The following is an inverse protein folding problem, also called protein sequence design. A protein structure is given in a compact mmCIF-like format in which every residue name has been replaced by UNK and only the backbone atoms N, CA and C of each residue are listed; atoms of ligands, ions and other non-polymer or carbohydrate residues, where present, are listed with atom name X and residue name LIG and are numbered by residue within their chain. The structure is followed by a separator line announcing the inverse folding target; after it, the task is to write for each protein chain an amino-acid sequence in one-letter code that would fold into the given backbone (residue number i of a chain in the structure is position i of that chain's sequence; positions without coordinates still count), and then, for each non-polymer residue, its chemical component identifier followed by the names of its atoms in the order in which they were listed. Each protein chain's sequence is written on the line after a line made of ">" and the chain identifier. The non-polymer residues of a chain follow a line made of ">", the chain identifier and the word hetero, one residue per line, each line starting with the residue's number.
data_IF_518445676045
#
_entry.id   IF_518445676045
#
_cell.length_a   1.000
_cell.length_b   1.000
_cell.length_c   1.000
_cell.angle_alpha   90.00
_cell.angle_beta   90.00
_cell.angle_gamma   90.00
#
_symmetry.space_group_name_H-M   'P 1'
#
loop_
_entity.id
_entity.type
_entity.pdbx_description
1 polymer ?
#
# COMPACT_ATOMS: atom_id res chain seq x y z
N UNK A 1 28.31 -23.59 -11.25
CA UNK A 1 28.42 -22.81 -12.76
C UNK A 1 27.21 -23.54 -13.55
N UNK A 2 26.12 -22.51 -12.97
CA UNK A 2 24.75 -23.17 -13.52
C UNK A 2 24.71 -22.22 -14.76
N UNK A 3 24.77 -22.24 -16.08
CA UNK A 3 24.22 -21.52 -17.28
C UNK A 3 22.83 -21.39 -17.39
N UNK A 4 22.47 -19.67 -17.32
CA UNK A 4 21.28 -19.07 -17.61
C UNK A 4 20.64 -19.08 -18.62
N UNK A 5 19.94 -20.29 -19.13
CA UNK A 5 19.56 -19.93 -20.51
C UNK A 5 18.37 -18.84 -20.97
N UNK A 6 18.34 -18.13 -21.43
CA UNK A 6 17.31 -17.26 -21.95
C UNK A 6 16.54 -17.69 -22.51
N UNK A 7 15.25 -18.41 -22.28
CA UNK A 7 14.01 -18.74 -23.26
C UNK A 7 13.38 -17.59 -22.90
N UNK A 8 13.42 -17.12 -24.64
CA UNK A 8 12.25 -15.64 -24.79
C UNK A 8 10.81 -16.89 -25.14
N UNK A 9 10.32 -16.90 -24.35
CA UNK A 9 8.90 -17.67 -24.23
C UNK A 9 7.96 -16.35 -25.00
N UNK A 10 7.36 -16.23 -26.03
CA UNK A 10 6.08 -15.73 -26.38
C UNK A 10 5.00 -16.18 -25.30
N UNK A 11 3.96 -15.09 -25.27
CA UNK A 11 2.90 -15.62 -24.22
C UNK A 11 1.50 -15.64 -25.62
N UNK A 12 1.34 -16.85 -25.73
CA UNK A 12 0.66 -17.66 -25.96
C UNK A 12 -0.52 -18.66 -25.18
N UNK A 13 -1.78 -18.14 -25.41
CA UNK A 13 -2.46 -18.66 -24.57
C UNK A 13 -2.82 -19.82 -23.36
N UNK A 14 -2.87 -18.50 -22.37
CA UNK A 14 -3.07 -19.04 -20.94
C UNK A 14 -3.95 -18.98 -20.48
N UNK A 15 -4.97 -19.71 -20.01
CA UNK A 15 -7.05 -19.45 -19.73
C UNK A 15 -6.97 -19.01 -18.54
N UNK A 16 -6.30 -18.39 -17.67
CA UNK A 16 -6.58 -17.91 -16.55
C UNK A 16 -8.37 -17.44 -16.57
N UNK A 17 -8.71 -18.50 -15.27
CA UNK A 17 -9.54 -17.89 -14.51
C UNK A 17 -9.57 -17.31 -13.75
N UNK A 18 -10.08 -15.93 -14.21
CA UNK A 18 -9.85 -14.44 -13.67
C UNK A 18 -10.11 -14.12 -11.94
N UNK A 19 -10.30 -14.66 -10.90
CA UNK A 19 -10.53 -13.57 -9.58
C UNK A 19 -10.25 -12.31 -10.03
N UNK A 20 -11.03 -11.45 -9.21
CA UNK A 20 -11.22 -10.02 -9.19
C UNK A 20 -9.87 -9.68 -8.75
N UNK A 21 -9.64 -9.07 -9.64
CA UNK A 21 -7.96 -8.45 -9.14
C UNK A 21 -7.75 -7.22 -9.31
N UNK A 22 -6.65 -6.93 -8.39
CA UNK A 22 -6.44 -5.52 -7.97
C UNK A 22 -5.20 -4.59 -9.10
N UNK A 23 -5.31 -3.83 -9.08
CA UNK A 23 -4.28 -2.55 -10.05
C UNK A 23 -4.11 -1.98 -8.89
N UNK A 24 -2.59 -1.72 -8.85
CA UNK A 24 -1.79 -0.60 -8.87
C UNK A 24 -0.99 -0.07 -9.63
N UNK A 25 -1.11 0.98 -9.40
CA UNK A 25 0.04 2.41 -10.26
C UNK A 25 0.73 3.49 -9.97
N UNK A 26 2.19 3.03 -9.74
CA UNK A 26 3.12 3.58 -9.61
C UNK A 26 3.45 4.89 -10.30
N UNK A 27 3.40 6.23 -9.27
CA UNK A 27 3.67 7.35 -9.90
C UNK A 27 4.94 7.94 -9.58
N UNK A 28 6.50 7.82 -9.66
CA UNK A 28 7.63 8.40 -8.90
C UNK A 28 7.66 9.81 -8.77
N UNK A 29 6.70 10.49 -9.46
CA UNK A 29 7.17 12.10 -9.06
C UNK A 29 6.72 12.52 -7.75
N UNK A 30 7.78 13.88 -7.26
CA UNK A 30 7.69 14.11 -6.20
C UNK A 30 8.32 15.30 -6.14
N UNK A 31 7.45 16.62 -5.78
CA UNK A 31 7.83 17.96 -5.51
C UNK A 31 9.02 17.93 -4.52
N UNK A 32 8.87 17.71 -3.22
CA UNK A 32 10.06 17.35 -2.65
C UNK A 32 10.54 15.79 -1.73
N UNK A 33 11.29 15.67 -1.82
CA UNK A 33 11.73 13.96 -1.01
C UNK A 33 11.82 14.44 0.60
N UNK A 34 11.28 13.51 1.39
CA UNK A 34 10.71 13.61 2.34
C UNK A 34 12.51 12.97 3.16
N UNK A 35 12.77 12.82 4.38
CA UNK A 35 13.87 12.60 5.06
C UNK A 35 13.37 10.95 5.37
N UNK A 36 12.80 10.82 5.54
CA UNK A 36 12.38 9.12 5.85
C UNK A 36 11.98 8.09 4.73
N UNK A 37 11.62 8.75 3.73
CA UNK A 37 10.90 8.33 2.48
C UNK A 37 11.92 7.24 1.32
N UNK A 38 11.33 5.93 1.85
CA UNK A 38 12.32 5.01 1.29
C UNK A 38 11.52 4.32 -0.33
N UNK A 39 10.42 5.08 -0.61
CA UNK A 39 9.71 4.85 -1.55
C UNK A 39 10.48 4.99 -2.97
N UNK A 40 10.40 4.26 -3.89
CA UNK A 40 11.19 4.83 -5.41
C UNK A 40 10.22 6.28 -6.15
N UNK A 41 10.60 7.29 -5.39
CA UNK A 41 10.25 8.88 -6.04
C UNK A 41 11.28 9.15 -6.26
N UNK A 42 11.01 10.44 -7.29
CA UNK A 42 11.99 11.41 -7.77
C UNK A 42 12.01 12.64 -7.86
N UNK A 43 12.62 13.96 -7.80
CA UNK A 43 12.51 15.04 -7.93
C UNK A 43 12.88 16.03 -9.09
N UNK A 44 13.54 15.32 -9.95
CA UNK A 44 14.52 15.87 -10.47
C UNK A 44 14.17 15.53 -12.31
N UNK A 45 12.48 14.48 -12.29
CA UNK A 45 12.38 14.32 -13.62
C UNK A 45 11.20 14.77 -13.92
N UNK A 46 10.73 15.83 -13.33
CA UNK A 46 8.96 16.32 -13.59
C UNK A 46 8.89 16.35 -15.58
N UNK A 47 10.20 16.64 -16.29
CA UNK A 47 9.88 16.39 -17.35
C UNK A 47 9.86 15.05 -18.64
N UNK A 48 9.91 14.34 -18.15
CA UNK A 48 9.57 12.94 -18.09
C UNK A 48 8.32 12.31 -17.87
N UNK A 49 6.97 13.04 -17.31
CA UNK A 49 5.87 13.11 -17.52
C UNK A 49 5.06 12.28 -18.44
N UNK A 50 5.22 13.09 -19.53
CA UNK A 50 4.81 12.44 -21.08
C UNK A 50 4.93 11.37 -21.43
N UNK A 51 6.28 10.61 -21.45
CA UNK A 51 7.13 9.70 -21.97
C UNK A 51 6.84 8.73 -20.67
N UNK A 52 6.69 9.00 -19.57
CA UNK A 52 6.50 8.20 -18.32
C UNK A 52 4.99 7.71 -18.98
N UNK A 53 3.77 8.47 -19.15
CA UNK A 53 2.21 7.73 -19.64
C UNK A 53 2.77 7.21 -20.91
N UNK A 54 3.33 7.15 -21.92
CA UNK A 54 3.64 6.34 -22.88
C UNK A 54 4.23 5.00 -22.30
N UNK A 55 5.05 4.37 -21.37
CA UNK A 55 5.34 3.56 -21.07
C UNK A 55 4.43 2.87 -19.90
N UNK A 56 4.06 3.54 -19.40
CA UNK A 56 2.59 2.78 -18.36
C UNK A 56 1.86 2.46 -19.13
N UNK A 57 1.18 2.98 -20.41
CA UNK A 57 0.30 2.75 -21.04
C UNK A 57 0.62 1.21 -22.29
N UNK A 58 2.04 1.22 -22.57
CA UNK A 58 2.85 0.05 -23.20
C UNK A 58 2.90 -1.40 -21.86
N UNK A 59 3.17 -0.71 -20.54
CA UNK A 59 2.97 -2.04 -19.81
C UNK A 59 1.36 -2.40 -19.66
N UNK A 60 0.80 -1.14 -19.46
CA UNK A 60 -0.81 -1.60 -19.15
C UNK A 60 -1.14 -2.57 -20.34
N UNK A 61 -1.27 -2.19 -21.62
CA UNK A 61 -1.47 -2.95 -22.23
C UNK A 61 -0.82 -4.46 -22.87
N UNK A 62 0.55 -4.52 -22.34
CA UNK A 62 1.23 -6.01 -22.30
C UNK A 62 0.87 -6.80 -21.03
N UNK A 63 0.24 -5.90 -20.03
CA UNK A 63 -0.35 -7.07 -18.78
C UNK A 63 -1.61 -7.48 -19.07
N UNK A 64 -2.55 -6.47 -19.55
CA UNK A 64 -4.15 -6.28 -18.86
C UNK A 64 -4.62 -7.23 -20.65
N UNK A 65 -5.15 -8.36 -20.35
CA UNK A 65 -6.18 -8.62 -21.72
C UNK A 65 -7.66 -8.78 -21.65
N UNK A 66 -8.50 -8.63 -22.65
CA UNK A 66 -9.63 -8.58 -22.54
C UNK A 66 -10.57 -8.84 -21.35
N UNK A 67 -9.97 -10.12 -20.91
CA UNK A 67 -11.01 -10.74 -19.65
C UNK A 67 -10.44 -9.76 -18.33
N UNK A 68 -9.65 -9.31 -18.61
CA UNK A 68 -8.88 -8.32 -16.95
C UNK A 68 -10.11 -7.69 -16.69
N UNK A 69 -10.36 -7.71 -14.83
CA UNK A 69 -11.05 -7.09 -14.54
C UNK A 69 -10.90 -6.48 -12.62
N UNK A 70 -10.55 -5.75 -12.54
CA UNK A 70 -9.70 -4.55 -11.21
C UNK A 70 -11.27 -4.34 -10.72
N UNK A 71 -11.09 -5.44 -9.28
CA UNK A 71 -12.43 -4.89 -8.50
C UNK A 71 -11.89 -3.59 -7.65
N UNK A 72 -10.31 -3.07 -7.73
CA UNK A 72 -9.90 -2.11 -7.02
C UNK A 72 -8.90 -1.40 -7.98
N UNK A 73 -8.50 0.04 -7.93
CA UNK A 73 -7.02 0.52 -8.34
C UNK A 73 -6.78 1.50 -7.20
N UNK A 74 -5.52 1.59 -7.01
CA UNK A 74 -4.81 2.10 -6.34
C UNK A 74 -3.52 2.70 -6.86
N UNK A 75 -3.71 4.13 -6.89
CA UNK A 75 -2.55 5.72 -7.74
C UNK A 75 -1.89 5.44 -6.09
N UNK A 76 -0.71 5.11 -6.47
CA UNK A 76 0.16 5.56 -5.31
C UNK A 76 1.65 5.68 -5.62
N UNK A 77 2.70 5.66 -4.93
CA UNK A 77 4.19 5.83 -4.74
C UNK A 77 4.63 7.05 -4.63
N UNK A 78 5.52 8.21 -5.47
CA UNK A 78 5.73 9.31 -5.29
C UNK A 78 4.64 10.09 -4.24
N UNK A 79 4.60 11.28 -5.14
CA UNK A 79 3.06 11.78 -5.22
C UNK A 79 2.20 11.84 -6.18
N UNK A 80 1.04 11.03 -6.84
CA UNK A 80 0.31 11.40 -7.63
C UNK A 80 -0.21 12.48 -8.02
N UNK A 81 -0.46 12.97 -6.46
CA UNK A 81 -1.27 14.76 -6.80
C UNK A 81 -0.72 16.02 -7.86
N UNK A 82 0.76 15.38 -8.24
CA UNK A 82 1.91 16.44 -8.85
C UNK A 82 1.49 16.00 -10.51
N UNK A 83 0.57 15.16 -10.27
CA UNK A 83 0.61 14.89 -12.20
C UNK A 83 -1.05 15.50 -12.33
N UNK A 84 -1.01 16.25 -13.68
CA UNK A 84 -2.15 17.05 -14.46
C UNK A 84 -3.25 16.00 -14.19
N UNK A 85 -4.34 17.08 -14.24
CA UNK A 85 -5.78 16.06 -14.61
C UNK A 85 -5.94 15.33 -15.89
N UNK A 86 -5.09 16.07 -16.78
CA UNK A 86 -5.30 15.42 -18.47
C UNK A 86 -4.20 14.23 -18.42
N UNK A 87 -3.32 14.48 -17.27
CA UNK A 87 -2.36 12.80 -17.36
C UNK A 87 -3.82 11.93 -16.92
N UNK A 88 -4.72 11.93 -15.71
CA UNK A 88 -5.84 11.25 -15.42
C UNK A 88 -6.65 10.75 -16.62
N UNK A 89 -7.03 11.89 -17.03
CA UNK A 89 -8.18 11.47 -18.33
C UNK A 89 -7.50 10.97 -19.01
N UNK A 90 -6.58 10.58 -19.62
CA UNK A 90 -6.08 9.84 -20.80
C UNK A 90 -5.56 8.28 -19.90
N UNK A 91 -5.05 8.25 -18.89
CA UNK A 91 -5.26 7.35 -18.15
C UNK A 91 -6.79 6.48 -17.83
N UNK A 92 -7.50 6.89 -17.89
CA UNK A 92 -8.81 6.43 -17.36
C UNK A 92 -9.46 6.45 -18.71
N UNK A 93 -9.22 6.92 -19.37
CA UNK A 93 -9.89 6.48 -21.03
C UNK A 93 -9.23 4.97 -21.50
N UNK A 94 -7.76 5.16 -21.08
CA UNK A 94 -6.90 3.22 -21.24
C UNK A 94 -7.27 2.82 -20.56
N UNK A 95 -7.36 2.31 -18.82
CA UNK A 95 -8.47 1.75 -18.43
C UNK A 95 -9.55 1.30 -18.25
N UNK A 96 -10.38 2.20 -18.54
CA UNK A 96 -12.17 2.36 -18.46
C UNK A 96 -12.65 0.65 -18.78
N UNK A 97 -12.29 0.54 -19.48
CA UNK A 97 -12.55 -0.68 -19.84
C UNK A 97 -12.85 -1.61 -18.72
N UNK A 98 -11.76 -2.07 -18.03
CA UNK A 98 -11.22 -2.86 -17.03
C UNK A 98 -11.78 -2.18 -15.67
N UNK A 99 -12.00 -1.36 -15.54
CA UNK A 99 -12.08 -0.79 -14.28
C UNK A 99 -14.17 -0.28 -13.96
N UNK A 100 -14.92 -0.97 -15.02
CA UNK A 100 -16.18 -0.70 -15.14
C UNK A 100 -17.15 -0.99 -13.84
N UNK A 101 -16.78 -2.27 -12.88
CA UNK A 101 -17.10 -2.69 -11.79
C UNK A 101 -16.45 -2.30 -10.59
N UNK A 102 -15.30 -1.66 -10.80
CA UNK A 102 -14.08 -1.36 -9.68
C UNK A 102 -15.23 -0.74 -8.09
N UNK A 103 -14.51 -1.38 -7.07
CA UNK A 103 -15.73 -0.88 -6.07
C UNK A 103 -14.94 0.15 -5.11
N UNK A 104 -13.99 0.29 -5.50
CA UNK A 104 -12.33 1.50 -5.14
C UNK A 104 -11.54 1.78 -6.32
N UNK A 105 -11.33 2.76 -6.39
CA UNK A 105 -10.58 4.01 -7.05
C UNK A 105 -9.75 4.62 -6.01
N UNK A 106 -8.15 4.61 -5.40
CA UNK A 106 -7.61 5.52 -4.31
C UNK A 106 -6.67 6.25 -5.10
N UNK A 107 -6.12 7.25 -4.93
CA UNK A 107 -5.53 7.86 -5.14
C UNK A 107 -4.66 9.12 -3.96
N UNK A 108 -3.46 8.61 -3.93
CA UNK A 108 -2.31 9.57 -2.92
C UNK A 108 -2.30 10.74 -3.46
N UNK A 109 -2.33 11.83 -2.21
CA UNK A 109 -1.75 12.98 -2.47
C UNK A 109 -1.47 13.74 -1.40
N UNK A 110 -0.10 15.12 -1.90
CA UNK A 110 0.10 15.74 -1.18
C UNK A 110 -1.45 16.55 -0.27
N UNK A 111 -1.32 17.03 1.00
CA UNK A 111 -2.20 17.57 1.66
C UNK A 111 -2.08 19.13 1.39
N UNK A 112 -1.34 19.83 0.32
CA UNK A 112 -1.86 21.21 -0.40
C UNK A 112 -2.33 21.26 -1.89
N UNK A 113 -3.32 19.94 -2.02
CA UNK A 113 -3.76 19.53 -3.71
C UNK A 113 -4.54 20.19 -3.29
N UNK A 114 -5.25 21.75 -4.63
CA UNK A 114 -6.26 22.30 -4.83
C UNK A 114 -7.73 21.85 -4.72
N UNK A 115 -8.75 22.52 -4.14
CA UNK A 115 -9.33 22.25 -4.55
C UNK A 115 -10.40 21.57 -6.11
N UNK A 116 -9.86 22.39 -7.23
CA UNK A 116 -10.20 22.37 -8.73
C UNK A 116 -9.68 21.13 -9.30
N UNK A 117 -8.26 20.59 -8.71
CA UNK A 117 -7.53 19.38 -8.99
C UNK A 117 -8.90 18.33 -7.82
N UNK A 118 -9.23 17.92 -7.12
CA UNK A 118 -9.65 17.05 -5.86
C UNK A 118 -10.98 17.16 -6.93
N UNK A 119 -11.88 18.08 -7.35
CA UNK A 119 -13.16 18.10 -8.18
C UNK A 119 -13.08 17.40 -9.00
N UNK A 120 -11.61 17.46 -10.17
CA UNK A 120 -11.53 17.39 -11.97
C UNK A 120 -11.30 15.42 -11.52
N UNK A 121 -10.21 14.98 -10.42
CA UNK A 121 -10.41 13.71 -10.20
C UNK A 121 -11.58 13.14 -9.88
N UNK A 122 -12.17 13.54 -8.85
CA UNK A 122 -13.50 13.20 -8.79
C UNK A 122 -13.96 12.63 -9.66
N UNK A 123 -14.68 13.44 -10.56
CA UNK A 123 -15.57 13.28 -11.54
C UNK A 123 -14.79 12.41 -12.36
N UNK A 124 -13.98 11.99 -12.63
CA UNK A 124 -13.40 10.87 -13.50
C UNK A 124 -13.27 9.73 -12.73
N UNK A 125 -14.09 9.46 -11.45
CA UNK A 125 -14.58 7.95 -10.73
C UNK A 125 -13.88 7.67 -9.73
N UNK A 126 -13.09 8.23 -9.45
CA UNK A 126 -11.63 8.62 -7.80
C UNK A 126 -13.01 8.75 -7.05
N UNK A 127 -13.12 7.34 -5.85
CA UNK A 127 -14.09 7.77 -4.73
C UNK A 127 -13.68 7.44 -3.72
N UNK A 128 -11.96 6.93 -3.30
CA UNK A 128 -11.22 6.94 -1.69
C UNK A 128 -9.95 7.79 -2.72
N UNK A 129 -9.41 8.75 -1.06
CA UNK A 129 -8.53 10.07 -1.37
C UNK A 129 -7.21 9.21 0.00
N UNK A 130 -5.87 9.52 -0.62
CA UNK A 130 -5.44 9.07 1.17
C UNK A 130 -4.33 10.93 1.02
N UNK A 131 -4.06 11.19 2.10
CA UNK A 131 -3.51 12.36 2.14
C UNK A 131 -1.88 12.16 3.24
N UNK A 132 -0.99 12.48 2.48
CA UNK A 132 -0.38 11.79 3.71
C UNK A 132 0.45 13.47 4.33
N UNK A 133 -0.47 13.76 5.56
CA UNK A 133 -0.38 14.67 6.55
C UNK A 133 0.95 14.87 7.32
N UNK A 134 0.87 13.42 7.58
CA UNK A 134 2.02 12.69 8.93
C UNK A 134 2.22 13.54 10.05
N UNK A 135 1.69 14.92 10.14
CA UNK A 135 1.62 15.43 11.66
C UNK A 135 0.79 17.06 11.60
N UNK A 136 0.20 17.58 12.41
CA UNK A 136 -0.02 18.88 12.07
C UNK A 136 1.17 19.89 12.85
N UNK A 137 1.46 19.23 14.04
CA UNK A 137 2.64 19.95 14.37
C UNK A 137 3.80 20.68 13.31
N UNK A 138 4.03 22.27 13.49
CA UNK A 138 4.98 22.58 12.60
C UNK A 138 6.40 21.94 12.56
N UNK A 139 7.14 22.07 14.00
CA UNK A 139 8.27 21.47 14.14
C UNK A 139 8.67 19.64 13.55
N UNK A 140 7.43 19.08 13.96
CA UNK A 140 7.48 17.65 13.32
C UNK A 140 7.43 17.90 11.66
N UNK A 141 6.57 18.41 10.97
CA UNK A 141 6.01 18.59 9.17
C UNK A 141 7.95 18.91 9.13
N UNK A 142 8.71 20.04 9.68
CA UNK A 142 10.02 20.43 9.18
C UNK A 142 10.95 19.40 9.29
N UNK A 143 10.84 18.77 10.54
CA UNK A 143 12.12 17.46 11.07
C UNK A 143 11.65 16.76 9.49
N UNK A 144 10.47 16.13 9.55
CA UNK A 144 10.60 15.40 8.34
C UNK A 144 10.83 15.69 7.02
N UNK A 145 10.98 16.85 7.08
CA UNK A 145 11.07 17.55 5.46
C UNK A 145 9.44 17.52 4.63
N UNK A 146 8.91 17.88 5.28
CA UNK A 146 7.73 18.05 4.67
C UNK A 146 7.26 19.32 4.19
N UNK A 147 6.71 19.96 2.79
CA UNK A 147 6.15 20.67 2.20
C UNK A 147 5.00 21.55 2.33
N UNK A 148 4.40 21.07 3.31
CA UNK A 148 2.83 21.90 3.90
C UNK A 148 2.81 22.34 5.11
N UNK A 149 1.99 22.93 5.31
CA UNK A 149 1.62 23.18 6.75
C UNK A 149 0.14 22.35 7.46
N UNK A 150 -0.08 22.65 8.73
CA UNK A 150 -0.93 21.95 9.25
C UNK A 150 -2.24 22.69 8.71
N UNK A 151 -2.38 23.76 8.45
CA UNK A 151 -3.38 24.80 7.85
C UNK A 151 -4.07 23.77 6.36
N UNK A 152 -2.67 23.92 5.47
CA UNK A 152 -2.93 23.42 3.91
C UNK A 152 -3.39 22.06 4.11
N UNK A 153 -3.41 21.22 5.02
CA UNK A 153 -3.50 19.99 4.93
C UNK A 153 -5.05 19.84 5.69
N UNK A 154 -5.48 20.88 6.53
CA UNK A 154 -7.01 20.99 7.02
C UNK A 154 -7.94 21.35 5.98
N UNK A 155 -7.51 22.37 4.71
CA UNK A 155 -7.98 22.81 3.80
C UNK A 155 -8.03 21.57 2.56
N UNK A 156 -7.16 20.84 2.30
CA UNK A 156 -7.16 20.33 1.73
C UNK A 156 -8.30 18.94 1.85
N UNK A 157 -8.25 18.47 3.09
CA UNK A 157 -9.26 17.55 3.71
C UNK A 157 -10.70 17.51 3.46
N UNK A 158 -10.84 19.22 3.92
CA UNK A 158 -12.00 19.90 3.80
C UNK A 158 -12.51 19.96 2.48
N UNK A 159 -11.62 20.46 1.55
CA UNK A 159 -11.73 20.41 -0.22
C UNK A 159 -12.54 19.10 -0.80
N UNK A 160 -11.46 17.92 0.13
CA UNK A 160 -12.09 16.68 -0.53
C UNK A 160 -13.74 16.60 -0.36
N UNK A 161 -13.90 16.74 1.42
CA UNK A 161 -14.90 17.28 1.24
C UNK A 161 -16.09 17.64 0.53
N UNK A 162 -16.15 18.87 0.26
CA UNK A 162 -16.88 19.46 -0.57
C UNK A 162 -16.61 18.86 -1.98
N UNK A 163 -15.49 18.60 -2.04
CA UNK A 163 -15.54 18.18 -3.74
C UNK A 163 -16.50 16.77 -3.78
N UNK A 164 -16.90 15.98 -2.82
CA UNK A 164 -18.07 14.78 -3.04
C UNK A 164 -17.08 13.15 -2.49
N UNK A 165 -15.78 13.60 -1.93
CA UNK A 165 -15.30 12.61 -1.20
C UNK A 165 -15.92 12.27 0.49
N UNK A 166 -16.11 11.14 0.22
CA UNK A 166 -16.95 10.38 1.23
C UNK A 166 -16.10 8.88 1.61
N UNK A 167 -14.93 8.75 0.89
CA UNK A 167 -13.55 7.67 1.88
C UNK A 167 -12.33 8.93 1.83
N UNK A 168 -12.22 9.41 2.89
CA UNK A 168 -11.43 9.91 3.19
C UNK A 168 -10.11 9.40 4.22
N UNK A 169 -8.49 9.41 3.16
CA UNK A 169 -7.94 8.56 4.40
C UNK A 169 -6.71 10.26 5.15
N UNK A 170 -6.27 10.08 6.18
CA UNK A 170 -5.11 10.42 6.48
C UNK A 170 -3.63 9.72 6.93
N UNK A 171 -2.48 9.86 6.43
CA UNK A 171 -1.74 9.24 7.21
C UNK A 171 -0.63 9.86 8.40
N UNK A 172 -0.67 9.62 9.45
CA UNK A 172 0.12 10.00 10.65
C UNK A 172 1.68 8.89 10.80
N UNK A 173 2.62 9.88 11.38
CA UNK A 173 3.94 9.61 11.80
C UNK A 173 3.81 9.18 13.35
N UNK A 174 4.16 8.14 13.56
CA UNK A 174 4.64 8.16 15.39
C UNK A 174 5.76 7.79 15.29
N UNK A 175 6.70 7.58 16.61
CA UNK A 175 7.81 7.39 17.13
C UNK A 175 8.92 8.00 16.50
N UNK A 176 8.97 9.33 16.17
CA UNK A 176 9.76 10.24 15.75
C UNK A 176 10.31 10.81 17.41
N UNK A 177 11.33 10.75 16.92
CA UNK A 177 12.68 11.48 18.21
C UNK A 177 11.54 12.99 18.47
N UNK A 178 11.13 13.48 18.39
CA UNK A 178 10.32 14.58 18.44
C UNK A 178 9.16 14.49 19.19
N UNK A 179 8.54 13.13 19.01
CA UNK A 179 6.92 12.79 19.89
C UNK A 179 6.68 13.15 21.40
N UNK A 180 6.28 13.55 21.99
CA UNK A 180 6.06 13.53 22.79
C UNK A 180 4.14 13.31 23.13
N UNK A 181 3.83 12.60 24.07
CA UNK A 181 2.21 12.62 24.56
C UNK A 181 1.44 13.74 24.15
N UNK A 182 1.41 14.95 24.27
CA UNK A 182 0.94 16.73 23.87
C UNK A 182 1.27 16.52 22.97
N UNK A 183 2.00 16.06 21.66
CA UNK A 183 2.50 16.50 20.69
C UNK A 183 1.28 15.39 19.73
N UNK A 184 1.29 14.23 20.09
CA UNK A 184 0.40 13.32 19.45
C UNK A 184 -1.27 13.52 19.81
N UNK A 185 -1.39 14.55 21.00
CA UNK A 185 -2.89 14.31 21.61
C UNK A 185 -3.30 15.44 20.46
N UNK A 186 -2.13 16.62 20.70
CA UNK A 186 -2.89 17.51 19.42
C UNK A 186 -3.02 17.22 17.98
N UNK A 187 -2.00 16.30 17.35
CA UNK A 187 -1.83 15.45 16.09
C UNK A 187 -3.72 14.40 15.85
N UNK A 188 -3.88 14.11 16.93
CA UNK A 188 -5.48 12.78 17.20
C UNK A 188 -6.30 14.20 16.97
N UNK A 189 -6.47 14.83 17.93
CA UNK A 189 -7.40 16.23 18.10
C UNK A 189 -7.90 16.70 17.02
N UNK A 190 -6.96 17.15 16.19
CA UNK A 190 -6.69 17.62 15.07
C UNK A 190 -7.49 16.76 13.99
N UNK A 191 -6.71 15.64 14.03
CA UNK A 191 -7.55 14.52 12.65
C UNK A 191 -8.56 14.46 13.08
N UNK A 192 -9.26 13.89 14.36
CA UNK A 192 -10.54 13.75 14.49
C UNK A 192 -11.89 14.82 14.72
N UNK A 193 -11.21 15.99 14.36
CA UNK A 193 -11.88 16.96 14.44
C UNK A 193 -12.69 17.21 12.24
N UNK A 194 -11.61 16.60 11.98
CA UNK A 194 -12.00 16.41 10.24
C UNK A 194 -12.56 15.37 9.55
N UNK A 195 -13.35 15.45 8.81
CA UNK A 195 -14.42 14.62 8.35
C UNK A 195 -13.69 13.25 7.29
N UNK A 196 -12.83 12.65 8.48
CA UNK A 196 -12.14 11.68 7.81
C UNK A 196 -12.92 10.50 8.05
N UNK A 197 -12.77 8.88 7.28
CA UNK A 197 -13.38 8.01 8.01
C UNK A 197 -12.32 6.84 8.42
N UNK A 198 -11.13 7.24 7.74
CA UNK A 198 -9.76 6.54 7.97
C UNK A 198 -8.75 6.78 8.45
N UNK A 199 -7.64 6.34 9.17
CA UNK A 199 -6.50 7.05 9.34
C UNK A 199 -5.41 5.99 9.29
N UNK A 200 -4.54 5.97 8.87
CA UNK A 200 -3.43 5.31 8.67
C UNK A 200 -2.22 5.61 9.50
N UNK A 201 -1.64 5.02 10.73
CA UNK A 201 -0.84 5.19 11.01
C UNK A 201 0.45 4.26 11.58
N UNK A 202 1.44 4.77 11.37
CA UNK A 202 2.72 4.58 10.44
C UNK A 202 3.73 4.94 11.62
N UNK A 203 4.52 3.55 12.23
CA UNK A 203 5.54 3.96 13.53
C UNK A 203 6.95 4.32 12.53
N UNK A 204 7.39 5.42 12.90
CA UNK A 204 9.02 6.04 12.18
C UNK A 204 9.80 4.84 11.74
N UNK A 205 10.05 4.13 10.52
CA UNK A 205 11.14 3.00 10.37
C UNK A 205 12.03 3.86 9.82
N UNK A 206 13.77 4.04 10.09
CA UNK A 206 14.38 4.24 9.50
C UNK A 206 15.40 3.18 8.63
N UNK A 207 14.86 3.18 7.22
CA UNK A 207 15.00 2.60 5.51
C UNK A 207 16.46 3.00 5.36
N UNK A 208 16.51 1.90 4.58
CA UNK A 208 18.21 2.25 3.77
C UNK A 208 17.08 2.95 2.26
N UNK A 209 18.31 3.69 1.75
CA UNK A 209 18.55 4.30 0.49
C UNK A 209 17.69 6.25 1.19
N UNK A 210 17.36 6.01 2.39
CA UNK A 210 17.07 7.50 2.53
C UNK A 210 17.46 8.81 3.23
N UNK A 211 17.41 9.67 3.13
CA UNK A 211 17.94 10.57 4.09
C UNK A 211 18.88 10.18 5.70
N UNK A 212 17.96 9.68 6.26
CA UNK A 212 17.70 8.93 7.52
C UNK A 212 18.84 7.96 7.93
N UNK A 213 19.25 7.44 6.71
CA UNK A 213 20.24 5.82 6.78
C UNK A 213 21.35 5.52 7.49
N UNK A 214 20.86 4.65 8.84
CA UNK A 214 21.83 4.44 9.87
C UNK A 214 21.72 5.76 10.80
N UNK A 215 20.94 7.07 10.90
CA UNK A 215 20.41 7.67 11.77
C UNK A 215 19.33 6.82 13.04
N UNK A 216 19.36 6.74 13.60
CA UNK A 216 18.42 6.07 14.68
C UNK A 216 18.46 7.00 15.45
N UNK A 217 18.77 8.06 15.94
CA UNK A 217 18.32 8.59 16.86
C UNK A 217 17.27 10.21 16.30
N UNK A 218 16.98 9.31 15.29
CA UNK A 218 15.61 10.15 14.59
C UNK A 218 14.14 9.78 14.88
N UNK A 219 13.93 8.05 15.47
CA UNK A 219 12.98 7.31 15.70
C UNK A 219 13.22 7.70 17.01
N UNK A 220 12.01 7.56 18.24
CA UNK A 220 12.01 7.32 19.23
C UNK A 220 11.30 5.83 19.79
N UNK A 221 12.25 5.32 20.33
CA UNK A 221 11.89 3.77 21.10
C UNK A 221 11.07 3.78 23.07
N UNK A 222 9.79 4.06 22.43
CA UNK A 222 9.10 4.35 23.69
C UNK A 222 7.66 3.28 23.65
N UNK A 223 7.46 2.03 24.18
CA UNK A 223 6.75 1.57 23.37
C UNK A 223 4.99 1.78 24.07
N UNK A 224 5.40 2.36 25.05
CA UNK A 224 4.53 2.94 25.95
C UNK A 224 3.60 3.79 25.71
N UNK A 225 3.87 5.42 24.90
CA UNK A 225 3.54 6.20 23.86
C UNK A 225 3.03 5.29 22.85
N UNK A 226 3.94 4.41 21.73
CA UNK A 226 3.12 3.68 20.95
C UNK A 226 1.87 3.49 21.16
N UNK A 227 1.79 2.06 21.84
CA UNK A 227 0.33 1.88 22.43
C UNK A 227 -0.71 2.80 22.80
N UNK A 228 0.04 3.15 23.88
CA UNK A 228 -0.92 4.95 23.90
C UNK A 228 -1.80 5.94 22.75
N UNK A 229 -0.99 5.69 21.81
CA UNK A 229 -1.47 6.51 20.18
C UNK A 229 -1.75 5.99 19.97
N UNK A 230 -1.95 4.54 19.97
CA UNK A 230 -3.00 3.00 18.85
C UNK A 230 -4.11 3.12 19.59
N UNK A 231 -4.04 2.96 20.87
CA UNK A 231 -5.33 2.82 21.81
C UNK A 231 -6.33 3.86 21.22
N UNK A 232 -5.60 5.08 21.42
CA UNK A 232 -6.11 6.68 21.15
C UNK A 232 -7.09 6.66 20.01
N UNK A 233 -6.28 6.09 18.53
CA UNK A 233 -6.65 5.77 17.98
C UNK A 233 -8.42 4.67 17.84
N UNK A 234 -7.94 3.91 18.46
CA UNK A 234 -9.22 2.70 18.68
C UNK A 234 -9.92 3.24 19.30
N UNK A 235 -10.38 4.47 20.19
CA UNK A 235 -11.33 4.92 20.63
C UNK A 235 -12.56 5.52 19.73
N UNK A 236 -11.77 5.59 18.32
CA UNK A 236 -12.89 6.64 17.14
C UNK A 236 -12.91 5.81 16.10
N UNK A 237 -11.55 4.76 15.87
CA UNK A 237 -12.01 4.04 14.73
C UNK A 237 -11.46 2.62 14.48
N UNK A 238 -12.34 1.68 14.26
CA UNK A 238 -12.35 0.14 14.65
C UNK A 238 -10.53 0.38 13.84
N UNK A 239 -9.90 -1.04 14.36
CA UNK A 239 -8.63 -1.28 13.91
C UNK A 239 -8.75 -2.36 12.72
N UNK A 240 -8.83 -2.27 11.84
CA UNK A 240 -8.48 -3.20 10.41
C UNK A 240 -7.18 -4.41 9.67
N UNK A 241 -6.07 -3.40 10.54
CA UNK A 241 -5.38 -4.41 9.73
C UNK A 241 -3.83 -3.39 11.04
N UNK A 242 -2.95 -4.00 10.82
CA UNK A 242 -1.47 -3.31 11.89
C UNK A 242 -1.44 -1.60 11.77
N UNK A 243 -1.55 -1.54 10.65
CA UNK A 243 -1.42 0.21 11.03
C UNK A 243 -2.66 0.82 10.37
N UNK A 244 -3.82 0.26 9.94
CA UNK A 244 -5.11 1.05 9.51
C UNK A 244 -6.18 0.84 10.44
N UNK A 245 -6.89 2.50 10.20
CA UNK A 245 -8.19 2.23 11.39
C UNK A 245 -9.30 2.74 10.30
N UNK A 246 -10.79 2.43 10.41
CA UNK A 246 -11.59 2.93 10.42
C UNK A 246 -12.56 2.26 8.95
N UNK A 247 -12.90 2.95 8.38
CA UNK A 247 -13.35 2.52 6.76
C UNK A 247 -12.36 1.30 5.98
N UNK A 248 -12.29 0.35 6.22
CA UNK A 248 -11.38 -0.42 5.43
C UNK A 248 -11.09 0.13 3.84
N UNK A 249 -9.53 -0.11 3.62
CA UNK A 249 -9.17 0.39 1.90
C UNK A 249 -8.83 -1.58 1.44
N UNK A 250 -10.01 -1.24 0.46
CA UNK A 250 -10.43 -3.05 0.02
C UNK A 250 -9.51 -3.22 -0.61
N UNK A 251 -9.02 -2.25 -1.25
CA UNK A 251 -6.99 -2.65 -2.24
C UNK A 251 -5.92 -3.32 -1.15
N UNK A 252 -5.95 -2.42 0.16
CA UNK A 252 -5.23 -2.87 1.07
C UNK A 252 -5.60 -4.61 1.62
N UNK A 253 -6.91 -4.03 1.93
CA UNK A 253 -7.12 -5.91 2.32
C UNK A 253 -7.59 -6.95 1.18
N UNK A 254 -6.94 -6.65 0.05
CA UNK A 254 -6.71 -7.58 -1.41
C UNK A 254 -5.54 -7.53 -0.82
N UNK A 255 -4.53 -7.41 -0.31
CA UNK A 255 -2.99 -7.59 -0.17
C UNK A 255 -2.96 -8.50 1.33
N UNK A 256 -3.78 -8.41 1.86
CA UNK A 256 -3.83 -8.91 3.15
C UNK A 256 -4.42 -10.57 2.85
N UNK A 257 -5.58 -10.48 2.08
CA UNK A 257 -6.07 -11.62 1.52
C UNK A 257 -5.05 -12.73 0.68
N UNK A 258 -3.63 -11.81 -0.10
CA UNK A 258 -3.40 -12.71 -1.21
C UNK A 258 -3.58 -12.97 -2.29
N UNK A 259 -4.53 -12.07 -2.38
CA UNK A 259 -5.10 -11.75 -4.23
C UNK A 259 -4.44 -11.16 -4.79
N UNK A 260 -4.62 -11.77 -6.39
CA UNK A 260 -3.46 -11.52 -6.92
C UNK A 260 -3.61 -10.02 -7.58
N UNK A 261 -2.28 -8.86 -8.01
CA UNK A 261 -2.69 -7.69 -8.22
C UNK A 261 -1.57 -7.22 -9.25
N UNK A 262 -2.07 -6.50 -9.90
CA UNK A 262 -1.33 -6.13 -11.50
C UNK A 262 -0.27 -4.62 -10.75
N UNK A 263 0.79 -4.71 -10.49
CA UNK A 263 1.86 -3.50 -10.95
C UNK A 263 2.28 -2.68 -11.65
N UNK A 264 1.73 -1.88 -12.10
CA UNK A 264 1.98 -1.09 -13.11
C UNK A 264 2.96 0.22 -12.87
N UNK A 265 4.20 1.04 -13.46
CA UNK A 265 4.85 1.75 -13.54
C UNK A 265 6.24 1.43 -13.20
N UNK A 266 7.41 2.49 -12.07
CA UNK A 266 9.06 2.43 -12.30
C UNK A 266 8.38 1.55 -10.79
N UNK A 267 9.17 0.81 -10.40
CA UNK A 267 9.34 0.15 -9.04
C UNK A 267 7.86 -0.79 -8.33
N UNK A 268 7.18 -0.63 -9.13
CA UNK A 268 6.08 -1.71 -9.02
C UNK A 268 5.97 -2.93 -8.84
N UNK A 269 5.30 -3.78 -8.16
CA UNK A 269 5.54 -5.14 -7.88
C UNK A 269 4.62 -5.52 -8.04
N UNK A 270 4.00 -6.54 -8.98
CA UNK A 270 2.75 -7.59 -9.11
C UNK A 270 3.07 -8.71 -8.78
N UNK A 271 2.04 -9.83 -8.46
CA UNK A 271 1.81 -10.93 -8.05
C UNK A 271 0.48 -11.42 -9.13
N UNK A 272 1.16 -12.51 -9.19
CA UNK A 272 0.41 -13.87 -10.33
C UNK A 272 0.05 -15.05 -9.45
N UNK A 273 -0.55 -15.48 -10.28
CA UNK A 273 -1.34 -17.19 -9.88
C UNK A 273 -1.21 -17.92 -11.54
N UNK A 274 -0.54 -18.77 -12.02
CA UNK A 274 -0.85 -19.02 -13.16
C UNK A 274 -0.72 -20.23 -13.42
N UNK A 275 -1.51 -20.99 -14.13
CA UNK A 275 -1.88 -22.13 -14.33
C UNK A 275 -1.18 -22.80 -15.75
N UNK A 276 -0.50 -23.61 -15.39
CA UNK A 276 0.96 -24.23 -16.39
C UNK A 276 0.27 -25.49 -17.09
N UNK A 277 0.61 -25.52 -18.63
CA UNK A 277 -0.03 -26.74 -19.38
C UNK A 277 -0.04 -28.34 -18.34
N UNK A 278 0.98 -28.28 -17.92
CA UNK A 278 0.45 -29.81 -16.63
C UNK A 278 -0.15 -29.77 -15.84
N UNK A 279 -0.66 -28.80 -15.43
CA UNK A 279 -1.76 -28.62 -14.92
C UNK A 279 -1.23 -27.94 -13.44
N UNK A 280 -0.08 -27.84 -13.24
CA UNK A 280 0.46 -27.33 -12.01
C UNK A 280 0.34 -25.82 -11.40
N UNK A 281 0.20 -25.17 -10.63
CA UNK A 281 0.47 -23.90 -10.55
C UNK A 281 1.49 -23.11 -10.45
N UNK A 282 1.86 -22.51 -10.95
CA UNK A 282 3.19 -21.51 -10.77
C UNK A 282 2.93 -19.91 -10.00
N UNK A 283 3.20 -19.41 -8.99
CA UNK A 283 3.06 -18.73 -8.19
C UNK A 283 4.15 -17.70 -8.40
N UNK A 284 4.27 -16.13 -8.55
CA UNK A 284 5.23 -15.32 -9.35
C UNK A 284 4.83 -13.89 -8.84
N UNK A 285 5.84 -13.29 -7.90
CA UNK A 285 6.12 -11.49 -8.62
C UNK A 285 6.99 -11.62 -9.47
N UNK A 286 6.26 -9.95 -9.70
CA UNK A 286 7.39 -9.60 -11.47
C UNK A 286 7.71 -7.94 -10.71
N UNK A 287 9.12 -7.80 -10.97
CA UNK A 287 9.48 -6.39 -10.25
C UNK A 287 9.63 -5.56 -11.54
N UNK A 288 8.81 -4.51 -11.33
CA UNK A 288 9.47 -3.72 -12.71
C UNK A 288 10.78 -2.84 -12.60
N UNK A 289 11.36 -2.14 -13.11
CA UNK A 289 12.50 -1.70 -13.17
C UNK A 289 12.36 -0.57 -12.16
N UNK A 290 13.53 -0.37 -11.43
CA UNK A 290 13.43 0.70 -9.94
C UNK A 290 13.45 1.98 -10.72
N UNK A 291 14.72 2.00 -11.67
CA UNK A 291 15.25 3.27 -12.27
C UNK A 291 14.38 3.91 -13.69
N UNK A 292 13.78 4.71 -13.17
CA UNK A 292 12.93 5.42 -14.33
C UNK A 292 13.54 5.39 -15.69
N UNK A 293 14.56 5.78 -15.91
CA UNK A 293 14.78 5.88 -17.50
C UNK A 293 14.91 4.46 -18.03
N UNK A 294 15.67 3.41 -17.25
CA UNK A 294 15.76 2.48 -17.68
C UNK A 294 14.22 1.36 -17.95
N UNK A 295 12.97 2.10 -17.00
CA UNK A 295 11.52 1.63 -17.05
C UNK A 295 11.25 2.29 -18.46
N UNK A 296 11.25 3.86 -18.76
CA UNK A 296 11.45 4.13 -20.12
C UNK A 296 11.66 3.35 -21.40
N UNK A 297 12.42 3.16 -21.25
CA UNK A 297 13.31 2.15 -22.51
C UNK A 297 12.64 0.61 -22.68
N UNK A 298 12.43 0.26 -21.48
CA UNK A 298 11.68 -1.06 -21.00
C UNK A 298 11.04 -1.52 -20.62
N UNK A 299 9.94 -1.28 -20.13
CA UNK A 299 8.70 -0.91 -19.45
C UNK A 299 7.94 -2.37 -19.09
N UNK A 300 8.44 -3.35 -19.80
CA UNK A 300 7.93 -4.54 -19.86
C UNK A 300 9.04 -5.54 -19.79
N UNK A 301 10.11 -5.20 -19.01
CA UNK A 301 10.78 -5.98 -18.65
C UNK A 301 11.00 -6.34 -17.18
N UNK A 302 10.87 -7.23 -16.54
CA UNK A 302 10.48 -7.47 -15.25
C UNK A 302 11.75 -8.39 -14.37
N UNK A 303 11.79 -8.18 -13.43
CA UNK A 303 12.81 -9.50 -12.55
C UNK A 303 11.40 -10.43 -11.74
N UNK A 304 12.10 -11.37 -11.94
CA UNK A 304 10.56 -12.52 -11.22
C UNK A 304 11.41 -13.59 -10.08
N UNK A 305 10.62 -13.66 -9.05
CA UNK A 305 10.77 -14.29 -7.77
C UNK A 305 9.30 -15.21 -7.92
N UNK A 306 9.91 -16.92 -8.02
CA UNK A 306 8.95 -17.82 -7.94
C UNK A 306 8.61 -18.20 -6.58
N UNK A 307 7.74 -18.45 -5.78
CA UNK A 307 7.44 -18.88 -4.54
C UNK A 307 6.67 -20.15 -4.85
N UNK A 308 7.78 -20.56 -3.53
CA UNK A 308 7.14 -21.89 -3.47
C UNK A 308 5.75 -22.28 -2.53
N UNK A 309 5.29 -23.76 -2.35
CA UNK A 309 4.25 -23.41 -1.21
C UNK A 309 4.04 -23.49 0.45
N UNK A 310 5.68 -23.07 0.64
CA UNK A 310 6.35 -22.96 1.51
C UNK A 310 6.23 -21.16 1.96
N UNK A 311 6.60 -20.68 0.72
CA UNK A 311 7.05 -19.41 0.67
C UNK A 311 5.21 -18.55 0.90
N UNK A 312 4.14 -19.44 0.31
CA UNK A 312 3.17 -19.10 0.13
C UNK A 312 2.25 -19.43 1.51
N UNK A 313 2.87 -20.54 2.48
CA UNK A 313 2.18 -20.55 3.65
C UNK A 313 2.38 -19.60 4.80
N UNK A 314 3.79 -19.08 4.40
CA UNK A 314 4.47 -18.52 5.69
C UNK A 314 3.84 -16.77 5.23
N UNK A 315 3.84 -16.61 4.26
CA UNK A 315 3.00 -15.46 3.63
C UNK A 315 1.37 -15.19 4.35
N UNK A 316 0.63 -16.42 4.20
CA UNK A 316 -0.89 -16.27 4.32
C UNK A 316 -0.72 -16.34 5.88
N UNK A 317 0.29 -17.13 6.82
CA UNK A 317 0.28 -16.64 8.18
C UNK A 317 0.45 -15.43 8.43
N UNK A 318 1.32 -14.75 7.90
CA UNK A 318 2.26 -13.86 8.15
C UNK A 318 1.14 -12.47 7.91
N UNK A 319 0.27 -12.37 6.93
CA UNK A 319 -0.32 -11.61 6.43
C UNK A 319 -2.12 -11.89 7.40
N UNK A 320 -1.99 -12.74 7.54
CA UNK A 320 -3.33 -13.28 8.07
C UNK A 320 -3.51 -12.28 9.82
N UNK A 321 -2.09 -12.86 10.21
CA UNK A 321 -2.24 -12.67 11.67
C UNK A 321 -1.86 -10.82 12.15
N UNK A 322 -1.80 -10.11 10.52
CA UNK A 322 -1.57 -8.17 10.87
C UNK A 322 -3.00 -7.80 10.72
N UNK A 323 -4.17 -8.51 10.14
CA UNK A 323 -5.22 -8.53 10.06
C UNK A 323 -6.30 -8.92 10.22
N UNK A 324 -7.45 -8.17 10.21
CA UNK A 324 -9.17 -8.64 10.58
C UNK A 324 -9.28 -10.34 9.36
N UNK A 325 -8.13 -10.63 8.37
CA UNK A 325 -8.61 -11.57 7.46
C UNK A 325 -8.28 -12.84 7.98
N UNK A 326 -7.46 -13.02 8.84
CA UNK A 326 -6.89 -14.14 9.49
C UNK A 326 -6.26 -14.93 8.54
N UNK A 327 -6.02 -16.85 8.69
CA UNK A 327 -5.57 -17.32 7.96
C UNK A 327 -6.15 -18.83 7.96
N UNK A 328 -6.35 -19.42 7.49
CA UNK A 328 -6.45 -21.06 7.57
C UNK A 328 -5.95 -21.96 8.08
N UNK A 329 -6.71 -22.73 9.16
CA UNK A 329 -5.56 -23.73 9.97
C UNK A 329 -5.40 -24.68 9.28
N UNK A 330 -5.82 -24.95 8.33
CA UNK A 330 -5.89 -26.26 6.88
C UNK A 330 -4.17 -26.27 6.64
N UNK A 331 -3.95 -25.04 6.50
CA UNK A 331 -2.40 -24.97 5.84
C UNK A 331 -1.45 -25.44 7.01
N UNK A 332 -1.53 -25.09 8.19
CA UNK A 332 -0.33 -25.66 9.17
C UNK A 332 -0.23 -27.47 9.05
N UNK A 333 1.02 -27.87 9.14
CA UNK A 333 1.07 -29.37 9.66
C UNK A 333 0.65 -29.29 11.39
N UNK A 334 0.79 -30.48 11.78
CA UNK A 334 0.49 -31.16 12.94
C UNK A 334 1.32 -30.47 14.02
N UNK A 335 2.55 -30.15 13.88
CA UNK A 335 3.78 -29.23 15.29
C UNK A 335 3.04 -27.91 15.13
N UNK A 336 2.67 -27.30 14.12
CA UNK A 336 2.18 -25.71 14.25
C UNK A 336 1.16 -25.81 14.57
N UNK A 337 0.17 -26.64 14.30
CA UNK A 337 -1.38 -26.84 14.81
C UNK A 337 -0.95 -26.36 16.69
N UNK A 338 0.00 -27.60 17.03
CA UNK A 338 -0.47 -27.91 18.45
C UNK A 338 0.72 -25.86 18.72
N UNK A 339 1.63 -25.75 18.42
CA UNK A 339 2.03 -24.49 18.42
C UNK A 339 0.77 -23.18 18.67
N UNK A 340 0.17 -23.10 17.42
CA UNK A 340 -1.11 -22.59 17.46
C UNK A 340 -2.01 -22.46 18.54
N UNK A 341 -2.51 -23.52 18.96
CA UNK A 341 -3.22 -24.10 19.92
C UNK A 341 -2.62 -23.76 21.52
N UNK A 342 -1.24 -23.18 21.62
CA UNK A 342 -0.68 -23.24 23.11
C UNK A 342 -1.29 -21.28 22.82
N UNK A 343 -1.21 -20.85 21.90
CA UNK A 343 -1.25 -19.26 21.83
C UNK A 343 -2.56 -18.84 22.12
N UNK A 344 -3.67 -20.03 21.38
CA UNK A 344 -4.80 -20.22 21.32
C UNK A 344 -5.19 -19.87 23.05
N UNK A 345 -4.63 -20.91 23.86
CA UNK A 345 -4.77 -20.99 25.45
C UNK A 345 -4.74 -20.10 26.04
N UNK A 346 -3.08 -19.01 25.68
CA UNK A 346 -2.43 -17.82 26.05
C UNK A 346 -3.36 -16.56 25.93
N UNK A 347 -4.40 -16.58 24.93
CA UNK A 347 -5.45 -15.64 24.50
C UNK A 347 -4.82 -14.62 23.98
N UNK A 348 -3.28 -15.07 23.06
CA UNK A 348 -2.80 -14.15 22.24
C UNK A 348 -3.59 -14.07 20.56
N UNK A 349 -4.03 -15.39 20.15
CA UNK A 349 -4.71 -16.11 18.87
C UNK A 349 -6.49 -16.30 19.82
N UNK A 350 -7.30 -16.32 18.41
CA UNK A 350 -8.49 -17.12 18.46
C UNK A 350 -9.04 -17.64 17.66
N UNK A 351 -9.81 -18.83 17.32
CA UNK A 351 -10.30 -19.49 16.28
C UNK A 351 -11.52 -19.06 15.81
N UNK A 352 -12.21 -18.75 14.85
CA UNK A 352 -13.78 -18.89 14.29
C UNK A 352 -13.53 -19.48 13.16
N UNK A 353 -14.50 -20.69 13.18
CA UNK A 353 -14.74 -21.67 12.33
C UNK A 353 -13.20 -22.48 11.83
N UNK A 354 -12.57 -22.30 11.01
CA UNK A 354 -11.20 -22.63 10.44
C UNK A 354 -10.09 -21.52 9.99
N UNK A 355 -10.54 -20.60 10.73
CA UNK A 355 -9.46 -19.72 10.60
C UNK A 355 -9.15 -18.84 11.54
N UNK A 356 -7.53 -18.40 12.23
CA UNK A 356 -7.17 -18.41 13.34
C UNK A 356 -6.86 -16.68 12.88
N UNK A 357 -7.17 -16.21 14.58
CA UNK A 357 -6.73 -14.40 13.99
C UNK A 357 -5.93 -13.90 15.11
N UNK A 358 -5.70 -12.97 15.31
CA UNK A 358 -4.59 -12.48 16.04
C UNK A 358 -5.53 -11.28 17.06
N UNK A 359 -5.37 -11.21 18.19
CA UNK A 359 -5.88 -10.78 18.76
C UNK A 359 -5.11 -9.00 19.05
N UNK A 360 -3.88 -8.85 18.62
CA UNK A 360 -2.82 -7.97 18.77
C UNK A 360 -2.22 -8.05 17.32
N UNK A 361 -2.40 -7.39 16.77
CA UNK A 361 -1.84 -7.38 14.69
C UNK A 361 -0.15 -6.80 15.77
N UNK A 362 0.55 -5.95 16.35
CA UNK A 362 1.60 -5.63 16.42
C UNK A 362 2.35 -7.05 17.39
N UNK A 363 1.71 -8.44 17.53
CA UNK A 363 2.64 -9.23 18.08
C UNK A 363 2.87 -10.26 16.52
N UNK A 364 2.29 -10.08 15.57
CA UNK A 364 2.17 -10.99 14.46
C UNK A 364 3.23 -11.32 13.90
N UNK A 365 4.24 -10.99 14.09
CA UNK A 365 5.90 -11.29 13.73
C UNK A 365 6.34 -12.51 14.72
N UNK A 366 6.16 -11.93 15.95
CA UNK A 366 6.65 -13.17 17.00
C UNK A 366 5.66 -14.11 17.22
N UNK A 367 4.24 -14.06 16.70
CA UNK A 367 3.63 -15.70 16.84
C UNK A 367 3.80 -15.99 15.32
N UNK A 368 4.15 -15.54 14.06
CA UNK A 368 4.18 -16.46 13.02
C UNK A 368 5.51 -16.73 13.20
N UNK A 369 6.16 -16.11 13.64
CA UNK A 369 8.08 -16.81 13.91
C UNK A 369 7.80 -18.40 14.90
N UNK A 370 6.77 -18.23 16.15
CA UNK A 370 6.78 -19.07 17.16
C UNK A 370 5.79 -20.34 16.29
N UNK A 371 5.19 -20.31 15.47
CA UNK A 371 4.20 -21.32 14.76
C UNK A 371 5.00 -21.71 13.67
N UNK A 372 5.95 -21.07 13.11
CA UNK A 372 6.43 -21.56 11.92
C UNK A 372 8.05 -22.39 11.68
N UNK A 373 8.21 -22.36 13.22
CA UNK A 373 9.55 -22.81 13.59
C UNK A 373 9.43 -24.28 13.33
#
# INVERSE_FOLDING_TARGET
>A
MHTNKDISLTPSHLHTFTPSQLLYIHIPFCDSKCNYCAFNSYTNINHLKKEYFEALKKQFLNEADESSKFETVFIGGGTPSTMSVGFYEKLFELIGPYIKNSKEITIECNPNTSYEWLKSIRSLGINRISFGVQSFDKDKLAFLNRNHSAKQAIESVNNAKKAGFDNINLDLIYSTALDTKDLLTKDLNTAFSLPVTHISAYSLTIEENTKWEGDFSKRKYDEELEIWFIDKIKEKFEQYEISNFGKPCRHNLGYWMGKEYFGIGAGAVGFKKLRMENGEWRIERYYTQNDVYKYLQNPTKYKYEYLSDEDIKKEKVFLGLRSIVGFDENILNEEEKKRAEILISEKKLYKQENKIYSYDFLLADAITNFILI
#
